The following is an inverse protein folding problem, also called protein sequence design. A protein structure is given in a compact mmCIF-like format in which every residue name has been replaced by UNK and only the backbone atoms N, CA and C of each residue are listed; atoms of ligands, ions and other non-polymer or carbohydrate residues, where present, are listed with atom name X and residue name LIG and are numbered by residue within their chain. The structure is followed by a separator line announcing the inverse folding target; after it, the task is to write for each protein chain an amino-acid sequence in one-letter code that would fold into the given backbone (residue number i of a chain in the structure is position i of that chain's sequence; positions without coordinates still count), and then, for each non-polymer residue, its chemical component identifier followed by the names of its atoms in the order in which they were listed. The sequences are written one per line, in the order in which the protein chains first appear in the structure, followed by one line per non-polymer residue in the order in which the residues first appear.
data_IF_233488897978
#
_entry.id   IF_233488897978
#
_cell.length_a   1.000
_cell.length_b   1.000
_cell.length_c   1.000
_cell.angle_alpha   90.00
_cell.angle_beta   90.00
_cell.angle_gamma   90.00
#
_symmetry.space_group_name_H-M   'P 1'
#
loop_
_entity.id
_entity.type
_entity.pdbx_description
1 polymer ?
#
# COMPACT_ATOMS: atom_id res chain seq x y z
N UNK A 1 11.37 16.26 35.96
CA UNK A 1 11.53 15.71 33.93
C UNK A 1 10.22 14.76 34.00
N UNK A 2 9.06 15.81 33.82
CA UNK A 2 8.02 15.38 33.02
C UNK A 2 7.36 16.42 32.03
N UNK A 3 7.63 17.34 32.02
CA UNK A 3 6.94 18.30 30.72
C UNK A 3 8.04 17.65 29.20
N UNK A 4 9.05 17.01 29.37
CA UNK A 4 9.80 16.86 28.17
C UNK A 4 9.40 15.38 27.85
N UNK A 5 8.93 14.73 28.38
CA UNK A 5 8.11 13.68 27.63
C UNK A 5 6.68 13.60 27.04
N UNK A 6 5.85 14.52 27.78
CA UNK A 6 4.65 15.20 27.21
C UNK A 6 4.77 16.02 26.14
N UNK A 7 6.11 16.42 25.32
CA UNK A 7 6.03 16.97 23.87
C UNK A 7 6.62 16.33 23.26
N UNK A 8 6.83 15.04 23.60
CA UNK A 8 7.48 13.67 22.94
C UNK A 8 6.00 13.55 22.25
N UNK A 9 5.05 12.85 23.12
CA UNK A 9 3.42 12.18 22.88
C UNK A 9 2.58 13.01 22.19
N UNK A 10 3.16 14.46 22.37
CA UNK A 10 2.25 15.47 21.73
C UNK A 10 2.69 15.06 19.93
N UNK A 11 3.92 15.03 19.33
CA UNK A 11 4.23 14.65 18.06
C UNK A 11 3.55 13.35 17.90
N UNK A 12 3.17 12.44 18.31
CA UNK A 12 2.33 11.55 17.57
C UNK A 12 1.26 12.22 17.12
N UNK A 13 1.23 13.54 16.11
CA UNK A 13 0.14 13.63 15.20
C UNK A 13 0.58 13.01 14.07
N UNK A 14 -0.89 12.56 13.24
CA UNK A 14 -0.71 11.77 11.85
C UNK A 14 0.23 12.21 11.18
N UNK A 15 1.31 11.36 11.01
CA UNK A 15 2.30 12.23 9.60
C UNK A 15 3.51 10.83 10.04
N UNK A 16 3.50 10.10 11.41
CA UNK A 16 5.24 9.17 11.01
C UNK A 16 4.89 8.28 10.01
N UNK A 17 4.59 8.84 8.99
CA UNK A 17 5.11 7.59 8.21
C UNK A 17 6.47 7.07 7.99
N UNK A 18 6.54 5.72 8.49
CA UNK A 18 7.52 5.10 8.94
C UNK A 18 7.54 4.38 7.69
N UNK A 19 9.15 3.80 6.93
CA UNK A 19 8.78 2.88 5.95
C UNK A 19 7.94 1.84 6.23
N UNK A 20 7.14 1.19 5.19
CA UNK A 20 6.71 -0.39 5.03
C UNK A 20 7.42 -0.83 5.27
N UNK A 21 6.59 -2.09 6.34
CA UNK A 21 7.61 -3.40 6.63
C UNK A 21 6.04 -4.26 6.43
N UNK A 22 6.83 -6.04 6.93
CA UNK A 22 5.94 -6.47 6.76
C UNK A 22 5.04 -6.70 7.52
N UNK A 23 3.87 -7.25 7.42
CA UNK A 23 2.35 -7.26 8.04
C UNK A 23 1.78 -5.70 8.16
N UNK A 24 2.46 -4.86 7.39
CA UNK A 24 1.47 -3.71 7.23
C UNK A 24 0.52 -3.56 5.92
N UNK A 25 -0.51 -2.95 6.33
CA UNK A 25 -1.68 -2.98 5.44
C UNK A 25 -1.42 -1.45 4.46
N UNK A 26 -1.26 -1.91 3.29
CA UNK A 26 -0.75 -0.63 2.26
C UNK A 26 -1.38 -0.67 0.65
N UNK A 27 -1.61 0.26 0.54
CA UNK A 27 -2.23 0.51 -1.20
C UNK A 27 -0.78 0.56 -1.70
N UNK A 28 -0.34 -0.43 -3.50
CA UNK A 28 0.45 -0.38 -3.80
C UNK A 28 0.31 -0.09 -5.23
N UNK A 29 0.20 1.01 -6.12
CA UNK A 29 -0.30 1.55 -7.35
C UNK A 29 1.46 1.41 -8.12
N UNK A 30 0.99 0.65 -9.44
CA UNK A 30 1.75 0.39 -10.34
C UNK A 30 1.10 0.48 -11.77
N UNK A 31 2.19 0.43 -12.66
CA UNK A 31 1.57 0.38 -13.84
C UNK A 31 1.79 -1.18 -14.93
N UNK A 32 0.47 -1.50 -15.33
CA UNK A 32 -0.10 -2.77 -15.71
C UNK A 32 -0.22 -2.72 -17.45
N UNK A 33 0.50 -2.30 -17.87
CA UNK A 33 0.78 -2.09 -19.77
C UNK A 33 -0.37 -1.74 -20.34
N UNK A 34 -1.71 -2.25 -19.82
CA UNK A 34 -3.09 -1.54 -20.34
C UNK A 34 -3.44 -0.40 -19.35
N UNK A 35 -3.09 0.01 -18.12
CA UNK A 35 -4.01 1.02 -17.57
C UNK A 35 -2.66 0.90 -16.25
N UNK A 36 -3.05 1.88 -15.30
CA UNK A 36 -2.67 2.01 -13.72
C UNK A 36 -3.67 0.75 -12.45
N UNK A 37 -2.76 0.13 -11.94
CA UNK A 37 -3.21 -0.60 -10.89
C UNK A 37 -3.22 -0.36 -9.60
N UNK A 38 -4.20 0.00 -8.61
CA UNK A 38 -3.86 -0.27 -7.30
C UNK A 38 -4.23 -1.46 -6.71
N UNK A 39 -3.93 -1.95 -5.84
CA UNK A 39 -4.27 -3.48 -5.10
C UNK A 39 -3.63 -2.89 -3.42
N UNK A 40 -4.87 -3.32 -2.52
CA UNK A 40 -4.71 -2.84 -1.42
C UNK A 40 -4.21 -4.42 -0.43
N UNK A 41 -3.61 -4.06 0.17
CA UNK A 41 -3.35 -5.59 1.07
C UNK A 41 -2.60 -5.78 1.80
N UNK A 42 -1.71 -6.83 2.93
CA UNK A 42 -0.66 -6.90 3.54
C UNK A 42 0.58 -7.25 3.54
N UNK A 43 1.65 -6.90 3.88
CA UNK A 43 3.06 -7.17 3.11
C UNK A 43 3.34 -8.06 3.60
N UNK A 44 3.67 -9.09 3.39
CA UNK A 44 3.90 -10.13 3.53
C UNK A 44 5.72 -10.59 3.17
N UNK A 45 6.44 -9.86 2.76
CA UNK A 45 7.39 -9.64 2.31
C UNK A 45 7.97 -8.08 1.50
N UNK A 46 9.42 -8.35 2.26
CA UNK A 46 10.05 -6.89 1.24
C UNK A 46 11.59 -7.64 0.99
N UNK A 47 11.98 -7.21 -0.37
CA UNK A 47 13.36 -7.49 -0.79
C UNK A 47 13.73 -6.25 -1.53
N UNK A 48 14.94 -6.33 -2.08
CA UNK A 48 15.38 -5.19 -2.51
C UNK A 48 14.40 -5.48 -4.16
N UNK A 49 13.98 -6.23 -4.64
CA UNK A 49 13.77 -6.69 -6.18
C UNK A 49 12.09 -6.58 -6.00
N UNK A 50 11.33 -6.89 -4.92
CA UNK A 50 9.74 -7.07 -4.89
C UNK A 50 9.13 -6.51 -3.34
N UNK A 51 8.32 -6.57 -3.49
CA UNK A 51 7.26 -6.37 -2.62
C UNK A 51 6.47 -7.58 -2.60
N UNK A 52 6.08 -8.57 -1.29
CA UNK A 52 5.31 -9.46 -1.65
C UNK A 52 3.95 -9.03 -0.89
N UNK A 53 2.27 -9.68 -1.25
CA UNK A 53 1.50 -8.92 -0.37
C UNK A 53 0.29 -9.87 -0.51
N UNK A 54 -0.56 -9.85 0.06
CA UNK A 54 -1.69 -10.85 0.61
C UNK A 54 -2.72 -9.75 -0.03
N UNK A 55 -2.94 -9.67 -1.26
CA UNK A 55 -4.21 -8.71 -1.78
C UNK A 55 -5.45 -9.02 -1.75
N UNK A 56 -5.89 -8.51 -0.53
CA UNK A 56 -8.11 -7.93 -0.40
C UNK A 56 -8.52 -7.36 -1.75
N UNK A 57 -7.89 -6.44 -1.91
CA UNK A 57 -8.36 -5.51 -3.35
C UNK A 57 -7.74 -4.92 -4.13
N UNK A 58 -8.08 -4.99 -5.58
CA UNK A 58 -7.75 -4.01 -6.65
C UNK A 58 -8.46 -3.08 -7.18
N UNK A 59 -7.85 -2.35 -7.87
CA UNK A 59 -8.88 -1.67 -8.65
C UNK A 59 -7.86 -1.18 -10.06
N UNK A 60 -8.27 -1.40 -11.27
CA UNK A 60 -7.47 -0.92 -12.63
C UNK A 60 -8.23 0.07 -13.16
N UNK A 61 -7.34 0.78 -13.75
CA UNK A 61 -7.75 2.28 -14.02
C UNK A 61 -7.32 2.21 -15.25
N UNK A 62 -8.27 1.33 -16.63
CA UNK A 62 -7.66 1.46 -17.81
C UNK A 62 -7.45 2.89 -18.48
N UNK A 63 -6.65 2.65 -19.33
CA UNK A 63 -5.85 4.20 -20.34
C UNK A 63 -6.89 4.98 -20.85
N UNK A 64 -8.30 4.13 -21.08
CA UNK A 64 -9.36 4.61 -22.08
C UNK A 64 -10.14 5.62 -20.90
N UNK A 65 -9.88 6.39 -20.14
CA UNK A 65 -10.55 6.57 -19.07
C UNK A 65 -11.73 6.77 -18.21
N UNK A 66 -12.53 5.71 -18.96
CA UNK A 66 -14.08 4.61 -18.89
C UNK A 66 -14.24 3.48 -17.97
N UNK A 67 -13.36 3.01 -17.41
CA UNK A 67 -13.62 1.50 -16.95
C UNK A 67 -12.28 1.36 -15.53
N UNK A 68 -13.04 1.43 -14.66
CA UNK A 68 -12.45 1.35 -13.32
C UNK A 68 -12.92 -0.10 -12.88
N UNK A 69 -12.15 -1.19 -13.24
CA UNK A 69 -12.65 -2.63 -12.65
C UNK A 69 -11.82 -2.46 -11.12
N UNK A 70 -13.25 -2.89 -10.31
CA UNK A 70 -12.81 -2.88 -8.61
C UNK A 70 -12.92 -5.02 -8.61
N UNK A 71 -12.29 -5.34 -7.93
CA UNK A 71 -12.14 -6.71 -7.87
C UNK A 71 -11.99 -6.92 -5.76
N UNK A 72 -12.74 -7.71 -5.10
CA UNK A 72 -11.61 -8.23 -3.67
C UNK A 72 -11.85 -9.55 -3.99
N UNK A 73 -11.27 -9.99 -3.02
CA UNK A 73 -10.39 -11.46 -3.01
C UNK A 73 -10.97 -11.84 -1.91
N UNK A 74 -11.80 -13.05 -1.78
CA UNK A 74 -11.68 -14.12 -0.50
C UNK A 74 -11.34 -15.54 -1.12
N UNK A 75 -10.40 -15.91 -0.52
CA UNK A 75 -9.29 -15.94 0.47
C UNK A 75 -8.52 -14.38 -0.38
N UNK A 76 -7.75 -14.00 0.52
CA UNK A 76 -6.94 -12.72 -0.05
C UNK A 76 -5.82 -13.67 -1.24
N UNK A 77 -5.56 -12.78 -1.92
CA UNK A 77 -4.82 -13.16 -2.99
C UNK A 77 -2.97 -12.89 -3.01
N UNK A 78 -2.42 -14.03 -2.86
CA UNK A 78 -0.86 -13.65 -2.92
C UNK A 78 -0.01 -12.94 -4.22
N UNK A 79 0.71 -12.08 -4.18
CA UNK A 79 0.80 -11.79 -4.99
C UNK A 79 2.15 -10.97 -5.12
N UNK A 80 3.27 -10.80 -6.07
CA UNK A 80 4.50 -10.17 -5.53
C UNK A 80 4.87 -8.90 -6.82
N UNK A 81 4.79 -7.83 -6.40
CA UNK A 81 5.42 -6.69 -7.35
C UNK A 81 6.90 -6.21 -7.26
N UNK A 82 7.57 -6.28 -8.66
CA UNK A 82 8.50 -5.61 -8.47
C UNK A 82 8.55 -3.98 -8.36
N UNK A 83 10.05 -4.08 -7.35
CA UNK A 83 9.92 -2.20 -6.94
C UNK A 83 9.82 -1.33 -8.10
N UNK A 84 10.63 -1.92 -9.10
CA UNK A 84 10.72 -0.97 -10.26
C UNK A 84 9.42 -0.82 -11.07
N UNK A 85 8.38 -1.68 -10.90
CA UNK A 85 7.05 -1.10 -11.40
C UNK A 85 6.47 0.11 -9.91
N UNK A 86 6.45 -0.09 -9.49
CA UNK A 86 5.57 0.68 -8.19
C UNK A 86 5.63 2.19 -8.55
N UNK A 87 4.92 3.02 -8.55
CA UNK A 87 4.62 4.03 -8.36
C UNK A 87 4.87 4.91 -7.60
N UNK A 88 3.55 4.46 -6.40
CA UNK A 88 3.31 5.16 -5.28
C UNK A 88 2.57 3.66 -4.44
N UNK A 89 3.14 4.64 -2.80
CA UNK A 89 2.67 3.59 -1.77
C UNK A 89 1.73 4.78 -0.79
N UNK A 90 0.32 4.00 -0.49
CA UNK A 90 -0.08 4.52 0.09
C UNK A 90 -0.81 3.94 1.34
N UNK A 91 -0.50 4.64 2.59
CA UNK A 91 -0.79 4.21 3.75
C UNK A 91 -2.80 4.19 4.01
N UNK A 92 -3.02 2.78 4.08
CA UNK A 92 -4.80 2.58 4.16
C UNK A 92 -4.81 3.64 5.41
N UNK A 93 -5.50 4.52 5.55
CA UNK A 93 -6.19 6.14 6.24
C UNK A 93 -7.36 5.50 6.24
N UNK A 94 -7.66 4.40 7.31
CA UNK A 94 -9.07 4.84 7.60
C UNK A 94 -9.66 5.71 8.40
N UNK A 95 -10.17 6.02 7.12
CA UNK A 95 -11.30 7.45 6.97
C UNK A 95 -12.32 6.92 8.26
#
# INVERSE_FOLDING_TARGET
MLVGMLIMLSLMGAGQARLPQVNDTVGISFNSGYGSRVVLGNITEITDDFIGLNVTESVVEFANGQETQQETYTPPLPICIGVGSITTILWDEEN
#
